data_IF_500383242134
#
_entry.id   IF_500383242134
#
_cell.length_a   1.000
_cell.length_b   1.000
_cell.length_c   1.000
_cell.angle_alpha   90.00
_cell.angle_beta   90.00
_cell.angle_gamma   90.00
#
_symmetry.space_group_name_H-M   'P 1'
#
loop_
_entity.id
_entity.type
_entity.pdbx_description
1 polymer ?
#
# COMPACT_ATOMS: atom_id res chain seq x y z
N UNK A 1 19.23 18.31 -8.54
CA UNK A 1 18.38 17.41 -7.17
C UNK A 1 18.62 16.40 -7.02
N UNK A 2 19.65 14.95 -6.33
CA UNK A 2 19.57 13.75 -6.82
C UNK A 2 18.92 13.08 -6.72
N UNK A 3 18.02 12.17 -7.43
CA UNK A 3 17.25 11.24 -7.19
C UNK A 3 17.75 10.08 -6.83
N UNK A 4 17.73 9.76 -5.34
CA UNK A 4 18.33 8.83 -4.20
C UNK A 4 17.47 7.16 -4.18
N UNK A 5 17.57 6.21 -5.15
CA UNK A 5 17.28 5.06 -5.15
C UNK A 5 16.72 4.78 -3.92
N UNK A 6 15.36 4.61 -3.34
CA UNK A 6 14.95 3.87 -2.40
C UNK A 6 15.33 2.67 -1.71
N UNK A 7 15.36 1.62 -0.62
CA UNK A 7 15.55 0.69 -0.28
C UNK A 7 14.53 -0.07 0.41
N UNK A 8 14.30 -1.28 0.66
CA UNK A 8 13.47 -1.88 1.85
C UNK A 8 13.99 -1.89 2.81
N UNK A 9 13.58 -1.52 4.18
CA UNK A 9 13.88 -1.55 5.16
C UNK A 9 13.45 -2.47 6.20
N UNK A 10 14.15 -3.02 7.41
CA UNK A 10 13.42 -3.31 8.54
C UNK A 10 13.76 -2.67 9.94
N UNK A 11 12.90 -2.43 10.44
CA UNK A 11 13.07 -2.09 12.25
C UNK A 11 12.71 -2.74 12.95
N UNK A 12 13.95 -3.57 13.40
CA UNK A 12 13.80 -5.06 14.09
C UNK A 12 13.31 -4.00 16.35
N UNK A 13 12.65 -4.54 16.89
CA UNK A 13 12.03 -4.10 18.13
C UNK A 13 11.12 -5.29 18.21
N UNK A 14 11.01 -6.03 19.60
CA UNK A 14 10.42 -6.80 20.38
C UNK A 14 9.78 -7.94 19.40
N UNK A 15 9.11 -9.07 19.69
CA UNK A 15 8.22 -10.32 19.06
C UNK A 15 7.83 -10.00 18.34
N UNK A 16 6.82 -9.03 18.23
CA UNK A 16 5.78 -8.77 17.01
C UNK A 16 5.99 -8.25 15.69
N UNK A 17 5.47 -8.61 14.54
CA UNK A 17 6.13 -8.10 13.63
C UNK A 17 4.57 -7.45 12.39
N UNK A 18 4.90 -6.66 12.09
CA UNK A 18 4.11 -5.41 10.90
C UNK A 18 4.67 -5.68 9.69
N UNK A 19 4.17 -5.98 8.49
CA UNK A 19 4.66 -6.10 7.17
C UNK A 19 3.66 -4.76 6.99
N UNK A 20 4.71 -3.48 5.99
CA UNK A 20 4.67 -2.50 5.57
C UNK A 20 4.23 -2.44 4.18
N UNK A 21 3.24 -2.11 3.82
CA UNK A 21 3.01 -2.47 1.92
C UNK A 21 2.68 -1.20 1.52
N UNK A 22 3.45 -0.43 0.46
CA UNK A 22 3.63 1.07 -0.07
C UNK A 22 2.25 0.99 -1.58
N UNK A 23 1.93 2.18 -1.49
CA UNK A 23 1.12 2.55 -2.94
C UNK A 23 1.72 1.85 -4.37
N UNK A 24 1.21 2.33 -5.19
CA UNK A 24 1.20 2.36 -6.50
C UNK A 24 1.93 4.10 -6.95
N UNK A 25 3.38 3.86 -7.81
CA UNK A 25 3.93 4.77 -7.68
C UNK A 25 4.93 4.94 -6.61
N UNK A 26 4.36 4.65 -5.55
CA UNK A 26 4.94 4.55 -4.31
C UNK A 26 6.37 3.92 -3.72
N UNK A 27 6.90 4.02 -2.53
CA UNK A 27 8.15 3.30 -2.22
C UNK A 27 7.99 3.28 -0.92
N UNK A 28 9.35 2.75 -0.69
CA UNK A 28 9.30 2.39 1.34
C UNK A 28 9.17 3.73 2.07
N UNK A 29 9.53 4.77 1.77
CA UNK A 29 9.57 5.76 2.21
C UNK A 29 8.05 6.01 2.98
N UNK A 30 7.45 6.07 2.28
CA UNK A 30 5.85 6.34 2.36
C UNK A 30 4.95 5.91 3.86
N UNK A 31 5.98 4.79 4.34
CA UNK A 31 5.67 3.74 5.51
C UNK A 31 6.54 3.46 6.11
N UNK A 32 7.41 4.43 6.13
CA UNK A 32 8.64 4.73 7.20
C UNK A 32 8.73 5.62 8.07
N UNK A 33 7.83 6.23 8.28
CA UNK A 33 7.32 6.83 9.52
C UNK A 33 6.82 6.42 10.18
N UNK A 34 5.89 5.16 10.09
CA UNK A 34 4.58 4.32 10.64
C UNK A 34 5.69 3.67 10.76
N UNK A 35 6.64 2.98 10.21
CA UNK A 35 8.02 2.05 10.35
C UNK A 35 8.70 2.11 11.96
N UNK A 36 9.06 3.04 11.68
CA UNK A 36 9.87 3.93 12.84
C UNK A 36 8.74 4.34 14.27
N UNK A 37 7.66 4.70 14.14
CA UNK A 37 6.87 4.47 15.15
C UNK A 37 6.57 3.31 15.69
N UNK A 38 6.55 2.14 15.23
CA UNK A 38 6.02 0.64 15.73
C UNK A 38 7.23 0.33 16.15
N UNK A 39 8.66 0.64 15.51
CA UNK A 39 9.88 0.48 16.18
C UNK A 39 9.68 0.96 17.96
N UNK A 40 9.54 1.95 18.04
CA UNK A 40 9.48 3.05 19.35
C UNK A 40 8.71 1.82 20.32
N UNK A 41 7.62 1.84 19.72
CA UNK A 41 6.09 1.01 20.74
C UNK A 41 6.47 -0.60 20.59
N UNK A 42 7.75 -1.26 20.49
CA UNK A 42 8.39 -2.91 20.19
C UNK A 42 7.98 -3.28 19.54
N UNK A 43 7.34 -3.30 17.99
CA UNK A 43 7.33 -3.81 17.16
C UNK A 43 8.17 -4.15 15.86
N UNK A 44 8.63 -5.07 15.69
CA UNK A 44 9.58 -5.00 14.45
C UNK A 44 8.22 -4.77 12.91
N UNK A 45 9.13 -3.74 12.35
CA UNK A 45 8.75 -3.76 11.05
C UNK A 45 9.40 -3.65 9.43
N UNK A 46 8.86 -4.14 8.88
CA UNK A 46 9.84 -4.50 7.26
C UNK A 46 8.92 -3.92 6.10
N UNK A 47 9.05 -2.89 5.52
CA UNK A 47 8.89 -2.47 4.17
C UNK A 47 9.49 -3.23 3.08
N UNK A 48 9.11 -3.77 1.98
CA UNK A 48 9.72 -4.02 1.03
C UNK A 48 9.63 -2.90 -0.45
N UNK A 49 10.36 -2.79 -1.61
CA UNK A 49 10.22 -2.25 -2.60
C UNK A 49 9.58 -3.22 -3.53
N UNK A 50 8.81 -3.16 -4.16
CA UNK A 50 7.99 -3.77 -5.31
C UNK A 50 8.85 -3.97 -6.70
N UNK A 51 8.68 -4.44 -7.50
CA UNK A 51 9.43 -4.32 -8.88
C UNK A 51 9.45 -3.13 -9.64
N UNK A 52 9.97 -2.53 -10.26
CA UNK A 52 10.16 -1.30 -10.94
C UNK A 52 9.49 0.07 -10.06
N UNK A 53 9.03 0.18 -8.75
CA UNK A 53 8.75 1.25 -8.05
C UNK A 53 10.02 1.53 -7.34
N UNK A 54 9.81 2.94 -6.98
CA UNK A 54 11.19 3.88 -6.29
C UNK A 54 12.24 4.30 -7.62
N UNK A 55 11.77 3.66 -8.97
CA UNK A 55 12.45 3.94 -10.75
C UNK A 55 11.92 5.24 -11.65
N UNK A 56 12.63 5.07 -12.89
CA UNK A 56 12.07 6.02 -13.55
C UNK A 56 10.49 5.41 -14.10
N UNK A 57 9.78 6.07 -14.19
CA UNK A 57 8.30 5.64 -15.03
C UNK A 57 8.29 4.38 -15.99
N UNK A 58 9.08 4.43 -16.82
CA UNK A 58 9.69 3.41 -17.58
C UNK A 58 9.64 2.18 -17.52
N UNK A 59 10.69 1.90 -15.54
CA UNK A 59 10.97 0.53 -15.56
C UNK A 59 9.22 0.41 -14.51
N UNK A 60 9.03 1.47 -14.18
CA UNK A 60 7.51 0.65 -13.29
C UNK A 60 6.27 0.19 -14.50
N UNK A 61 6.35 0.54 -15.56
CA UNK A 61 5.02 0.20 -16.58
C UNK A 61 6.03 -1.39 -17.30
N UNK A 62 7.02 -1.46 -16.74
CA UNK A 62 7.79 -3.19 -17.36
C UNK A 62 7.24 -3.90 -16.55
N UNK A 63 6.93 -3.67 -14.96
CA UNK A 63 6.41 -4.33 -14.22
C UNK A 63 4.90 -4.72 -14.26
N UNK A 64 4.20 -5.83 -13.46
CA UNK A 64 2.64 -5.81 -13.34
C UNK A 64 2.34 -6.30 -11.82
N UNK A 65 1.22 -6.55 -11.59
CA UNK A 65 0.57 -7.02 -10.32
C UNK A 65 0.66 -8.26 -10.18
N UNK A 66 1.39 -9.23 -10.77
CA UNK A 66 1.78 -10.48 -10.65
C UNK A 66 3.12 -10.47 -9.87
N UNK A 67 3.78 -9.70 -10.35
CA UNK A 67 5.21 -9.30 -9.69
C UNK A 67 5.43 -8.66 -8.94
N UNK A 68 4.43 -7.68 -8.31
CA UNK A 68 4.38 -7.00 -7.10
C UNK A 68 3.80 -7.79 -6.09
N UNK A 69 3.31 -8.57 -6.66
CA UNK A 69 2.26 -10.38 -5.83
C UNK A 69 3.51 -10.82 -4.85
N UNK A 70 4.55 -11.58 -6.07
CA UNK A 70 5.63 -12.18 -5.74
C UNK A 70 6.51 -11.43 -4.82
N UNK A 71 6.63 -10.14 -4.89
CA UNK A 71 7.40 -9.31 -4.16
C UNK A 71 7.05 -9.45 -2.43
N UNK A 72 5.68 -9.24 -2.39
CA UNK A 72 4.65 -9.22 -1.16
C UNK A 72 5.10 -10.54 -0.66
N UNK A 73 4.85 -11.66 -1.14
CA UNK A 73 5.19 -12.91 -0.86
C UNK A 73 6.50 -13.29 -0.55
N UNK A 74 7.44 -12.81 -0.90
CA UNK A 74 8.91 -12.64 -0.75
C UNK A 74 8.84 -11.89 0.58
N UNK A 75 8.54 -10.50 0.61
CA UNK A 75 8.93 -10.23 2.02
C UNK A 75 8.12 -10.34 3.14
N UNK A 76 7.05 -11.20 3.15
CA UNK A 76 6.11 -11.88 4.02
C UNK A 76 6.85 -13.49 4.80
N UNK A 77 7.32 -13.60 3.37
CA UNK A 77 8.38 -15.12 4.14
C UNK A 77 9.83 -14.86 4.73
N UNK A 78 10.39 -13.12 4.26
CA UNK A 78 11.43 -12.74 4.56
C UNK A 78 11.34 -12.44 6.33
N UNK A 79 10.04 -12.05 6.25
CA UNK A 79 9.73 -11.79 8.41
C UNK A 79 9.49 -12.75 8.52
N UNK A 80 9.10 -13.87 8.11
CA UNK A 80 9.13 -15.23 8.54
C UNK A 80 10.39 -15.71 8.72
N UNK A 81 11.24 -15.95 8.21
CA UNK A 81 12.71 -16.40 8.05
C UNK A 81 13.39 -15.61 9.47
N UNK A 82 12.89 -14.48 9.70
CA UNK A 82 13.45 -13.60 10.05
C UNK A 82 13.18 -14.43 12.34
N UNK A 83 12.11 -15.29 12.10
CA UNK A 83 11.63 -15.98 13.24
C UNK A 83 10.12 -15.41 13.86
N UNK A 84 9.56 -14.46 12.87
CA UNK A 84 8.35 -14.14 13.61
C UNK A 84 6.68 -14.70 13.01
N UNK A 85 5.82 -15.47 13.83
CA UNK A 85 5.55 -16.19 13.67
C UNK A 85 4.15 -15.64 13.41
N UNK A 86 3.49 -14.72 13.85
CA UNK A 86 2.22 -13.56 13.81
C UNK A 86 2.72 -12.66 13.05
N UNK A 87 2.18 -12.56 12.16
CA UNK A 87 2.60 -10.87 11.41
C UNK A 87 1.40 -10.36 10.77
N UNK A 88 1.42 -8.87 11.34
CA UNK A 88 0.24 -8.10 11.13
C UNK A 88 0.38 -7.14 9.58
N UNK A 89 0.08 -6.83 8.50
CA UNK A 89 0.38 -6.14 7.22
C UNK A 89 -0.89 -4.42 7.14
N UNK A 90 0.01 -4.38 7.22
CA UNK A 90 -0.46 -2.37 6.80
C UNK A 90 -0.10 -1.93 5.57
N UNK A 91 -1.38 -1.38 4.06
CA UNK A 91 -1.09 -1.39 3.08
C UNK A 91 -1.65 -0.34 3.12
N UNK A 92 -0.67 0.86 2.50
CA UNK A 92 -1.38 1.99 1.69
C UNK A 92 -2.22 1.95 0.20
N UNK A 93 -3.07 2.19 -0.20
CA UNK A 93 -3.74 2.03 -1.92
C UNK A 93 -3.17 0.40 -2.43
N UNK A 94 -2.67 0.53 -3.18
CA UNK A 94 -2.25 -0.91 -3.62
C UNK A 94 -1.57 -1.80 -2.46
N UNK A 95 -0.95 -1.36 -1.73
CA UNK A 95 -0.57 -1.90 -0.69
C UNK A 95 -1.19 -2.61 0.12
N UNK A 96 -2.22 -1.68 -0.01
CA UNK A 96 -3.77 -2.41 0.90
C UNK A 96 -4.71 -3.80 0.14
N UNK A 97 -4.56 -3.68 -1.33
CA UNK A 97 -5.08 -4.36 -2.07
C UNK A 97 -4.48 -5.44 -2.24
N UNK A 98 -3.05 -5.43 -2.29
CA UNK A 98 -2.23 -6.47 -1.80
C UNK A 98 -2.16 -7.19 -0.58
N UNK A 99 -2.12 -6.45 0.50
CA UNK A 99 -2.50 -7.14 2.07
C UNK A 99 -3.50 -7.29 1.99
N UNK A 100 -4.61 -7.13 1.59
CA UNK A 100 -6.00 -7.95 1.70
C UNK A 100 -6.15 -9.46 0.64
N UNK A 101 -5.12 -9.27 -0.93
CA UNK A 101 -5.27 -10.67 -1.11
C UNK A 101 -3.88 -11.72 -0.32
N UNK A 102 -3.38 -11.41 0.84
CA UNK A 102 -2.43 -11.75 1.16
C UNK A 102 -3.31 -12.27 2.78
N UNK A 103 -3.95 -11.62 3.31
CA UNK A 103 -4.98 -11.98 4.21
C UNK A 103 -5.67 -13.12 4.12
N UNK A 104 -6.17 -13.48 2.54
CA UNK A 104 -7.16 -14.57 2.11
C UNK A 104 -6.20 -15.52 1.79
N UNK A 105 -4.84 -15.04 1.35
CA UNK A 105 -3.83 -16.75 0.77
C UNK A 105 -3.02 -16.97 1.76
N UNK A 106 -3.07 -16.22 3.01
CA UNK A 106 -1.69 -16.74 3.67
C UNK A 106 -2.65 -16.39 5.42
N UNK A 107 -1.57 -17.06 6.82
CA UNK A 107 -2.72 -16.40 7.99
C UNK A 107 -1.95 -15.64 8.32
N UNK A 108 -2.27 -14.07 8.22
CA UNK A 108 -1.81 -13.28 9.19
C UNK A 108 -2.65 -12.78 10.32
N UNK A 109 -1.64 -12.16 11.11
CA UNK A 109 -2.29 -11.18 12.45
C UNK A 109 -3.45 -10.96 12.46
N UNK A 110 -3.32 -9.73 11.25
CA UNK A 110 -4.36 -9.19 11.31
C UNK A 110 -3.79 -8.05 10.04
N UNK A 111 -5.25 -7.14 9.52
CA UNK A 111 -5.29 -6.42 8.21
C UNK A 111 -5.34 -5.11 8.42
N UNK A 112 -4.70 -4.00 7.76
CA UNK A 112 -5.33 -2.78 7.41
C UNK A 112 -5.08 -1.92 6.30
N UNK A 113 -5.48 -2.02 5.71
CA UNK A 113 -5.86 -1.80 4.32
C UNK A 113 -6.48 -0.07 4.73
N UNK A 114 -5.10 0.74 4.03
CA UNK A 114 -5.52 2.18 3.65
C UNK A 114 -5.76 3.08 2.67
N UNK A 115 -6.98 3.44 2.63
CA UNK A 115 -7.18 4.38 1.54
C UNK A 115 -6.87 3.27 0.23
N UNK A 116 -7.49 1.99 0.16
CA UNK A 116 -7.28 1.10 -0.97
C UNK A 116 -8.28 0.76 -1.83
N UNK A 117 -8.12 1.18 -3.12
CA UNK A 117 -9.06 1.09 -3.93
C UNK A 117 -9.95 -0.55 -3.82
N UNK A 118 -11.31 -0.51 -4.29
CA UNK A 118 -12.36 -1.70 -4.32
C UNK A 118 -12.98 -1.52 -5.97
N UNK A 119 -12.70 -0.10 -6.36
CA UNK A 119 -13.84 0.23 -7.10
C UNK A 119 -12.71 1.18 -8.35
N UNK A 120 -12.88 0.48 -9.51
CA UNK A 120 -11.65 1.07 -10.33
C UNK A 120 -12.63 1.32 -11.97
N UNK A 121 -13.38 2.03 -11.14
CA UNK A 121 -14.57 2.96 -12.20
C UNK A 121 -14.43 4.03 -13.42
N UNK A 122 -12.45 4.47 -13.05
CA UNK A 122 -12.27 5.05 -13.32
C UNK A 122 -10.80 4.98 -13.77
N UNK A 123 -10.24 4.03 -15.08
CA UNK A 123 -8.90 4.37 -15.58
C UNK A 123 -8.33 5.61 -15.49
N UNK A 124 -9.53 6.93 -15.52
CA UNK A 124 -8.69 8.25 -15.49
C UNK A 124 -8.50 8.75 -14.24
N UNK A 125 -9.19 8.42 -13.06
CA UNK A 125 -8.10 8.66 -11.94
C UNK A 125 -6.47 7.73 -11.50
N UNK A 126 -6.30 6.63 -11.51
CA UNK A 126 -5.08 6.18 -11.58
C UNK A 126 -4.15 6.37 -12.19
N UNK A 127 -4.71 6.42 -13.58
CA UNK A 127 -4.09 7.13 -14.95
C UNK A 127 -3.30 8.52 -14.38
N UNK A 128 -4.34 9.71 -14.08
CA UNK A 128 -3.74 10.81 -14.01
C UNK A 128 -2.86 10.52 -13.03
N UNK A 129 -3.01 10.12 -11.91
CA UNK A 129 -1.70 9.82 -10.70
C UNK A 129 -0.65 9.72 -11.32
N UNK A 130 -0.41 8.54 -12.04
CA UNK A 130 0.75 7.90 -13.12
C UNK A 130 1.22 9.05 -14.01
N UNK A 131 0.63 10.05 -14.40
CA UNK A 131 0.39 10.66 -15.32
C UNK A 131 1.23 12.18 -14.50
N UNK A 132 0.79 12.39 -13.24
CA UNK A 132 1.60 13.52 -12.42
C UNK A 132 2.65 12.94 -11.75
N UNK A 133 3.08 11.98 -11.33
CA UNK A 133 4.33 11.18 -10.90
C UNK A 133 5.04 11.24 -11.81
N UNK A 134 4.81 11.10 -13.33
CA UNK A 134 5.46 10.68 -14.11
C UNK A 134 6.49 11.93 -14.89
N UNK A 135 5.57 12.89 -14.68
CA UNK A 135 5.53 14.73 -15.41
C UNK A 135 6.43 15.01 -14.30
N UNK A 136 6.37 14.98 -12.81
CA UNK A 136 7.33 14.99 -11.21
C UNK A 136 8.61 14.51 -11.87
N UNK A 137 8.51 13.30 -12.35
CA UNK A 137 9.92 12.62 -12.50
C UNK A 137 10.82 12.72 -12.79
N UNK A 138 10.09 13.13 -14.44
CA UNK A 138 11.06 13.43 -15.59
C UNK A 138 11.90 15.28 -15.64
N UNK A 139 10.57 16.01 -14.76
CA UNK A 139 11.37 17.25 -14.10
C UNK A 139 12.17 17.17 -12.99
N UNK A 140 12.17 16.24 -12.08
CA UNK A 140 13.67 15.95 -11.21
C UNK A 140 14.70 15.83 -12.50
N UNK A 141 14.28 15.04 -13.05
CA UNK A 141 15.58 14.44 -14.38
C UNK A 141 16.25 15.97 -15.28
N UNK A 142 15.88 16.95 -14.94
CA UNK A 142 16.11 17.99 -15.67
C UNK A 142 15.79 18.34 -17.17
N UNK A 143 14.71 17.34 -17.45
CA UNK A 143 14.27 17.87 -18.69
C UNK A 143 13.23 18.78 -19.16
N UNK A 144 13.11 19.18 -20.52
CA UNK A 144 12.63 20.64 -20.58
C UNK A 144 11.10 20.15 -21.07
N UNK A 145 9.92 20.81 -21.02
CA UNK A 145 8.37 20.44 -21.18
C UNK A 145 7.93 19.81 -21.88
N UNK A 146 9.02 20.22 -23.35
CA UNK A 146 8.58 19.44 -24.97
C UNK A 146 8.77 18.54 -24.81
N UNK A 147 10.23 18.04 -24.40
CA UNK A 147 10.19 16.18 -24.11
C UNK A 147 9.70 15.74 -23.31
N UNK A 148 9.55 16.56 -21.92
CA UNK A 148 8.24 15.51 -21.15
C UNK A 148 7.06 15.21 -21.87
N UNK A 149 6.64 16.37 -22.24
CA UNK A 149 5.28 15.90 -23.09
C UNK A 149 4.95 15.07 -23.98
N UNK A 150 6.37 14.90 -25.10
CA UNK A 150 6.33 13.95 -25.66
C UNK A 150 6.87 12.32 -25.38
N UNK A 151 7.16 12.24 -23.96
CA UNK A 151 7.69 10.69 -23.50
C UNK A 151 6.46 10.36 -22.42
N UNK A 152 5.58 11.64 -21.99
CA UNK A 152 4.63 11.35 -21.22
C UNK A 152 3.17 10.33 -22.21
N UNK A 153 3.47 11.45 -23.53
CA UNK A 153 2.51 10.32 -24.33
C UNK A 153 2.35 9.31 -24.71
N UNK A 154 3.65 8.82 -24.87
CA UNK A 154 4.51 7.37 -25.26
C UNK A 154 4.45 6.91 -24.03
N UNK A 155 4.79 7.05 -22.79
CA UNK A 155 4.91 6.11 -21.56
C UNK A 155 3.33 6.31 -21.14
N UNK A 156 2.00 6.56 -21.18
CA UNK A 156 0.75 6.80 -21.14
C UNK A 156 0.05 5.29 -22.16
N UNK A 157 0.59 5.40 -23.38
CA UNK A 157 0.12 4.25 -24.36
C UNK A 157 0.70 2.86 -23.59
N UNK A 158 1.95 2.65 -23.43
CA UNK A 158 2.62 1.81 -22.90
C UNK A 158 1.85 1.28 -21.34
N UNK A 159 1.15 2.33 -20.83
CA UNK A 159 0.97 1.89 -19.46
C UNK A 159 -0.55 1.33 -19.63
N UNK A 160 -1.54 1.24 -20.83
CA UNK A 160 -2.43 0.61 -21.01
C UNK A 160 -2.57 -0.82 -20.46
N UNK A 161 -1.39 -1.73 -20.13
CA UNK A 161 -1.67 -3.32 -19.90
C UNK A 161 -1.67 -3.23 -18.94
N UNK A 162 -0.42 -2.59 -17.90
CA UNK A 162 -0.11 -2.86 -16.42
C UNK A 162 -1.55 -2.30 -15.59
N UNK A 163 -2.77 -1.06 -16.41
CA UNK A 163 -3.69 -0.88 -15.61
C UNK A 163 -5.03 -1.77 -15.52
N UNK A 164 -4.99 -2.41 -16.88
CA UNK A 164 -5.76 -3.48 -17.38
C UNK A 164 -5.17 -4.42 -16.08
N UNK A 165 -4.28 -5.15 -16.09
CA UNK A 165 -3.86 -5.93 -15.04
C UNK A 165 -3.82 -5.59 -13.90
N UNK A 166 -4.13 -4.40 -13.14
CA UNK A 166 -3.85 -3.69 -11.85
C UNK A 166 -5.80 -3.72 -11.65
N UNK A 167 -6.41 -3.33 -12.87
CA UNK A 167 -8.05 -3.44 -12.32
C UNK A 167 -8.46 -5.72 -12.11
N UNK A 168 -7.56 -5.99 -12.73
CA UNK A 168 -7.78 -7.39 -12.46
C UNK A 168 -7.57 -8.01 -11.20
N UNK A 169 -6.35 -7.47 -11.00
CA UNK A 169 -6.24 -7.29 -9.48
C UNK A 169 -6.84 -7.06 -8.66
N UNK A 170 -7.58 -5.58 -8.40
CA UNK A 170 -8.66 -5.54 -7.76
C UNK A 170 -10.19 -5.70 -7.44
N UNK A 171 -10.22 -6.47 -8.92
CA UNK A 171 -11.37 -7.26 -9.10
C UNK A 171 -11.29 -8.64 -8.44
N UNK A 172 -10.30 -9.61 -8.55
CA UNK A 172 -9.87 -10.95 -7.80
C UNK A 172 -10.23 -10.18 -6.27
N UNK A 173 -9.64 -9.35 -5.49
CA UNK A 173 -9.46 -9.08 -4.54
C UNK A 173 -11.10 -9.18 -3.98
N UNK A 174 -11.41 -8.30 -4.54
CA UNK A 174 -13.43 -8.25 -4.36
C UNK A 174 -14.00 -8.97 -4.45
N UNK A 175 -13.94 -9.85 -5.34
CA UNK A 175 -14.38 -11.59 -5.49
C UNK A 175 -14.35 -12.39 -4.37
N UNK A 176 -12.69 -12.11 -3.46
CA UNK A 176 -12.56 -13.31 -2.77
C UNK A 176 -12.44 -12.24 -0.96
N UNK A 177 -13.11 -11.19 -0.98
CA UNK A 177 -13.12 -10.34 -0.08
C UNK A 177 -13.69 -10.99 1.40
N UNK A 178 -14.90 -11.70 0.74
CA UNK A 178 -15.15 -12.50 2.00
C UNK A 178 -15.49 -13.88 2.64
N UNK A 179 -13.86 -13.91 1.93
CA UNK A 179 -13.23 -15.15 2.85
C UNK A 179 -11.81 -14.76 3.58
N UNK A 180 -11.97 -13.40 4.01
CA UNK A 180 -11.23 -12.69 5.15
C UNK A 180 -11.78 -12.50 6.43
N UNK A 181 -11.21 -13.60 7.39
CA UNK A 181 -12.07 -13.19 8.48
C UNK A 181 -10.53 -13.33 9.47
N UNK A 182 -9.87 -12.36 9.15
CA UNK A 182 -8.62 -11.74 9.79
C UNK A 182 -8.89 -10.83 10.78
N UNK A 183 -8.53 -10.31 11.55
CA UNK A 183 -8.95 -9.00 12.02
C UNK A 183 -8.61 -8.11 11.10
N UNK A 184 -9.86 -7.03 11.09
CA UNK A 184 -9.36 -5.64 10.14
C UNK A 184 -9.63 -4.74 10.59
N UNK A 185 -8.55 -3.45 10.51
CA UNK A 185 -8.88 -1.97 10.57
C UNK A 185 -8.51 -1.56 9.33
N UNK A 186 -10.34 -1.00 9.07
CA UNK A 186 -9.87 -0.14 7.25
C UNK A 186 -10.00 1.27 7.66
N UNK A 187 -8.71 1.74 7.07
CA UNK A 187 -8.45 3.25 7.07
C UNK A 187 -8.92 4.02 5.63
N UNK A 188 -9.58 5.47 6.19
CA UNK A 188 -9.65 5.46 4.93
C UNK A 188 -9.74 7.60 5.26
N UNK A 189 -8.71 8.19 3.90
CA UNK A 189 -9.16 9.24 4.22
C UNK A 189 -10.02 10.31 3.40
N UNK A 190 -11.04 11.36 4.29
CA UNK A 190 -11.92 11.95 3.51
C UNK A 190 -11.67 12.78 2.11
N UNK A 191 -10.68 13.32 2.64
CA UNK A 191 -10.22 14.26 1.51
C UNK A 191 -9.33 13.09 0.12
N UNK A 192 -9.46 12.13 -0.28
CA UNK A 192 -9.21 11.85 -0.61
C UNK A 192 -9.40 11.68 -2.19
N UNK A 193 -9.09 12.10 -3.43
CA UNK A 193 -9.21 12.55 -4.20
C UNK A 193 -8.98 11.58 -5.47
N UNK A 194 -8.19 10.83 -5.49
CA UNK A 194 -7.35 9.67 -5.74
C UNK A 194 -8.56 8.13 -6.14
N UNK A 195 -9.07 7.73 -4.90
CA UNK A 195 -9.66 6.47 -5.04
C UNK A 195 -11.21 6.97 -5.11
N UNK A 196 -11.96 6.19 -5.21
CA UNK A 196 -13.37 6.35 -4.39
C UNK A 196 -13.39 5.60 -3.09
N UNK A 197 -13.84 6.85 -1.96
CA UNK A 197 -14.17 6.22 -0.68
C UNK A 197 -14.79 5.26 -0.02
N UNK A 198 -15.72 5.42 -0.97
CA UNK A 198 -16.63 3.97 -0.78
C UNK A 198 -16.24 2.88 -0.65
N UNK A 199 -14.93 2.70 -1.09
CA UNK A 199 -13.83 1.12 -0.84
C UNK A 199 -13.92 1.37 0.30
N UNK A 200 -13.99 1.50 0.99
CA UNK A 200 -13.04 1.60 2.75
C UNK A 200 -14.66 1.10 2.98
N UNK A 201 -16.05 1.51 3.10
CA UNK A 201 -17.32 0.86 3.41
C UNK A 201 -17.44 -0.44 2.80
N UNK A 202 -17.01 -0.58 1.44
CA UNK A 202 -17.26 -1.69 0.68
C UNK A 202 -16.35 -3.18 1.48
N UNK A 203 -14.86 -2.98 1.83
CA UNK A 203 -14.01 -3.41 2.79
C UNK A 203 -14.64 -3.95 3.97
N UNK A 204 -15.26 -2.95 4.83
CA UNK A 204 -15.71 -3.38 5.97
C UNK A 204 -16.78 -4.10 5.97
N UNK A 205 -17.59 -4.01 4.96
CA UNK A 205 -19.19 -4.29 4.77
C UNK A 205 -19.19 -6.26 4.41
N UNK A 206 -17.89 -6.12 3.67
CA UNK A 206 -17.72 -7.85 3.51
C UNK A 206 -16.51 -8.36 3.86
N UNK A 207 -16.14 -7.97 4.72
CA UNK A 207 -14.40 -8.77 5.15
C UNK A 207 -15.67 -9.55 6.74
N UNK A 208 -15.30 -10.67 6.87
CA UNK A 208 -16.11 -11.42 7.53
C UNK A 208 -15.59 -11.90 8.65
N UNK A 209 -14.58 -11.40 8.97
CA UNK A 209 -13.66 -10.86 10.03
C UNK A 209 -14.31 -10.48 12.00
N UNK A 210 -14.76 -11.23 12.43
CA UNK A 210 -15.88 -10.87 14.04
C UNK A 210 -14.79 -9.68 14.75
N UNK A 211 -13.77 -9.58 14.56
CA UNK A 211 -13.01 -8.47 14.99
C UNK A 211 -12.87 -7.39 13.50
N UNK A 212 -13.63 -6.17 13.59
CA UNK A 212 -13.13 -5.25 12.60
C UNK A 212 -13.59 -3.65 13.09
N UNK A 213 -12.90 -3.16 12.36
CA UNK A 213 -13.55 -1.86 12.89
C UNK A 213 -12.92 -0.50 11.47
N UNK A 214 -13.47 0.65 11.09
CA UNK A 214 -13.88 1.29 10.40
C UNK A 214 -12.99 2.71 10.66
N UNK A 215 -11.80 3.61 10.53
CA UNK A 215 -11.58 5.02 10.85
C UNK A 215 -11.53 5.84 9.59
N UNK A 216 -12.42 6.51 9.57
CA UNK A 216 -12.39 7.89 9.06
C UNK A 216 -11.73 9.11 9.54
N UNK A 217 -10.37 9.62 8.78
CA UNK A 217 -9.56 10.81 8.76
C UNK A 217 -10.43 12.12 8.20
N UNK A 218 -10.52 12.87 8.85
CA UNK A 218 -11.55 14.33 8.13
C UNK A 218 -10.68 14.86 7.41
N UNK A 219 -9.11 15.45 7.16
CA UNK A 219 -8.24 16.65 7.19
C UNK A 219 -7.42 15.74 5.72
N UNK A 220 -6.92 15.13 5.91
CA UNK A 220 -6.32 14.10 5.30
C UNK A 220 -6.70 13.61 3.80
N UNK A 221 -5.42 13.63 2.65
CA UNK A 221 -6.07 13.09 1.39
C UNK A 221 -5.04 11.57 1.36
N UNK A 222 -4.83 11.19 0.30
CA UNK A 222 -4.46 9.62 -0.48
C UNK A 222 -4.05 8.86 0.60
N UNK A 223 -2.18 9.97 0.77
CA UNK A 223 -1.06 9.36 1.09
C UNK A 223 -1.17 9.89 2.67
N UNK A 224 -2.18 8.72 3.46
CA UNK A 224 -2.32 9.24 4.66
C UNK A 224 -1.64 9.30 5.55
N UNK A 225 -0.44 8.30 5.18
CA UNK A 225 0.50 8.08 6.16
C UNK A 225 2.06 9.02 5.74
N UNK A 226 1.25 10.25 5.35
CA UNK A 226 2.75 11.20 5.26
C UNK A 226 1.35 12.51 5.64
N UNK A 227 0.59 12.56 5.52
CA UNK A 227 -0.75 13.78 5.94
C UNK A 227 -0.72 14.14 7.07
N UNK A 228 -1.50 15.40 7.64
CA UNK A 228 -1.72 15.83 8.41
C UNK A 228 -2.15 15.12 9.87
N UNK A 229 -2.99 14.14 9.59
CA UNK A 229 -3.73 13.01 10.87
C UNK A 229 -2.76 11.83 10.97
N UNK A 230 -1.32 11.74 10.60
CA UNK A 230 -0.21 10.80 10.46
C UNK A 230 -0.22 10.21 11.89
N UNK A 231 -0.08 11.23 12.58
CA UNK A 231 0.42 11.06 13.73
C UNK A 231 -0.98 10.07 14.87
N UNK A 232 -2.02 10.59 14.38
CA UNK A 232 -3.20 9.99 15.10
C UNK A 232 -3.38 9.02 14.04
N UNK A 233 -3.40 9.13 13.41
CA UNK A 233 -2.63 7.03 12.35
C UNK A 233 -2.31 6.32 12.98
N UNK A 234 -0.79 6.63 13.37
CA UNK A 234 -0.05 5.69 13.88
C UNK A 234 -0.47 5.36 14.93
N UNK A 235 -0.92 6.02 16.10
CA UNK A 235 -1.38 5.97 17.71
C UNK A 235 -2.99 4.92 17.25
N UNK A 236 -3.76 5.05 16.30
CA UNK A 236 -4.82 4.26 16.27
C UNK A 236 -4.37 2.97 15.61
N UNK A 237 -3.44 2.40 14.81
CA UNK A 237 -3.10 1.70 14.42
C UNK A 237 -1.98 0.80 15.63
N UNK A 238 -1.83 1.82 16.38
CA UNK A 238 -1.00 1.03 17.52
C UNK A 238 -1.69 0.29 18.67
N UNK A 239 -2.78 1.39 18.73
CA UNK A 239 -4.07 0.90 19.75
C UNK A 239 -4.73 -0.67 19.13
N UNK A 240 -5.20 -0.53 17.81
CA UNK A 240 -5.76 -1.68 16.69
C UNK A 240 -4.76 -2.76 17.45
N UNK A 241 -3.66 -2.76 16.94
CA UNK A 241 -2.79 -4.16 17.32
C UNK A 241 -2.27 -4.26 18.58
N UNK A 242 -2.64 -3.67 20.07
CA UNK A 242 -2.80 -4.07 21.12
C UNK A 242 -4.01 -4.73 21.76
N UNK A 243 -4.83 -4.56 20.93
CA UNK A 243 -6.35 -5.65 21.28
C UNK A 243 -5.87 -6.86 20.90
N UNK A 244 -5.31 -7.02 19.58
CA UNK A 244 -5.09 -8.59 19.25
C UNK A 244 -4.31 -8.98 20.40
N UNK A 245 -5.03 -10.75 20.57
CA UNK A 245 -4.46 -11.69 21.12
C UNK A 245 -2.93 -12.04 20.74
N UNK A 246 -1.47 -11.49 20.83
CA UNK A 246 -1.10 -12.21 20.59
C UNK A 246 0.21 -13.47 21.38
N UNK A 247 0.45 -14.37 20.53
CA UNK A 247 1.30 -15.39 21.14
C UNK A 247 2.61 -14.70 21.80
N UNK A 248 2.95 -14.73 22.98
CA UNK A 248 4.19 -14.20 23.37
C UNK A 248 5.10 -15.49 23.60
#
# INVERSE_FOLDING_TARGET
>A
MKIVQPKPFTFEAGPRAVLLLHGFTGHSADVRMLGRFLEKKGYTSHAPIYRGHGLPPEELIKSNPDQWWDDVKQAFEHVKELGYKEIAVAGLSLGGVLGLKLAYSENIKAIIPMCSPMFFDNETQLTSGFQTFSKEYKQLEGKDDSIISQELESLMENSKRMFTQLGELIQEVKRNIDTIYTPTMVVQARQDKMINTESATYIYENVEADEKEIRWYEESGHVITLDQEKEQLHEDIYTFLETLDWET
#
